data_IF_390649173008
#
_entry.id   IF_390649173008
#
_cell.length_a   1.000
_cell.length_b   1.000
_cell.length_c   1.000
_cell.angle_alpha   90.00
_cell.angle_beta   90.00
_cell.angle_gamma   90.00
#
_symmetry.space_group_name_H-M   'P 1'
#
loop_
_entity.id
_entity.type
_entity.pdbx_description
1 polymer ?
#
# COMPACT_ATOMS: atom_id res chain seq x y z
N UNK A 1 -5.47 -8.21 -10.96
CA UNK A 1 -6.08 -7.05 -11.36
C UNK A 1 -4.84 -5.61 -10.50
N UNK A 2 -5.46 -5.42 -9.16
CA UNK A 2 -4.88 -4.20 -8.06
C UNK A 2 -3.53 -5.08 -8.06
N UNK A 3 -2.50 -5.57 -7.56
CA UNK A 3 -1.98 -6.79 -7.88
C UNK A 3 -0.80 -6.04 -8.69
N UNK A 4 -1.64 -6.15 -10.34
CA UNK A 4 -0.52 -5.83 -11.45
C UNK A 4 -0.42 -4.35 -11.50
N UNK A 5 -1.53 -3.44 -11.21
CA UNK A 5 -1.45 -2.12 -11.59
C UNK A 5 -0.33 -1.28 -10.37
N UNK A 6 -0.40 -2.13 -9.16
CA UNK A 6 0.30 -1.55 -7.96
C UNK A 6 1.85 -1.96 -8.60
N UNK A 7 2.28 -3.11 -9.03
CA UNK A 7 3.64 -3.55 -9.61
C UNK A 7 3.98 -2.42 -10.71
N UNK A 8 2.94 -1.94 -11.22
CA UNK A 8 3.38 -1.36 -12.45
C UNK A 8 4.25 0.17 -12.10
N UNK A 9 4.01 0.95 -10.50
CA UNK A 9 4.07 1.44 -9.93
C UNK A 9 5.54 1.43 -8.74
N UNK A 10 6.07 0.03 -9.22
CA UNK A 10 7.45 -0.26 -8.01
C UNK A 10 8.45 -0.30 -8.72
N UNK A 11 9.38 -0.13 -8.01
CA UNK A 11 10.73 -0.36 -8.89
C UNK A 11 11.50 -1.50 -8.93
N UNK A 12 11.86 -2.21 -9.46
CA UNK A 12 12.84 -3.42 -9.59
C UNK A 12 13.29 -4.27 -8.06
N UNK A 13 13.48 -3.24 -7.61
CA UNK A 13 14.16 -3.44 -6.36
C UNK A 13 13.12 -3.98 -5.26
N UNK A 14 11.82 -3.66 -5.90
CA UNK A 14 10.86 -3.33 -4.21
C UNK A 14 10.24 -4.93 -4.38
N UNK A 15 9.08 -5.19 -3.37
CA UNK A 15 8.95 -7.02 -3.36
C UNK A 15 7.66 -6.24 -2.67
N UNK A 16 6.89 -6.77 -3.60
CA UNK A 16 5.09 -6.99 -3.35
C UNK A 16 4.81 -8.86 -2.94
N UNK A 17 4.11 -8.87 -1.53
CA UNK A 17 3.73 -10.11 -1.00
C UNK A 17 2.20 -10.05 -0.62
N UNK A 18 1.59 -11.27 -1.10
CA UNK A 18 0.61 -11.32 -0.51
C UNK A 18 0.56 -11.64 0.85
N UNK A 19 -0.62 -10.94 1.68
CA UNK A 19 0.02 -11.07 3.40
C UNK A 19 -1.60 -11.75 3.55
N UNK A 20 -2.36 -13.06 3.10
CA UNK A 20 -3.16 -13.01 4.06
C UNK A 20 -4.42 -12.38 2.84
N UNK A 21 -5.52 -13.10 2.93
CA UNK A 21 -6.74 -12.22 2.66
C UNK A 21 -6.83 -11.80 0.78
N UNK A 22 -6.96 -10.15 1.49
CA UNK A 22 -7.31 -9.21 0.47
C UNK A 22 -5.95 -8.27 0.64
N UNK A 23 -5.14 -8.32 2.19
CA UNK A 23 -4.00 -7.52 2.24
C UNK A 23 -2.96 -8.24 0.99
N UNK A 24 -1.67 -6.76 1.19
CA UNK A 24 -0.68 -7.09 0.25
C UNK A 24 0.76 -6.38 1.01
N UNK A 25 1.85 -6.87 1.17
CA UNK A 25 2.65 -5.98 1.89
C UNK A 25 3.56 -5.82 0.83
N UNK A 26 4.04 -4.28 0.68
CA UNK A 26 5.37 -3.85 -0.15
C UNK A 26 6.36 -3.64 0.57
N UNK A 27 7.67 -4.14 0.59
CA UNK A 27 8.65 -3.50 0.72
C UNK A 27 9.49 -2.94 -0.03
N UNK A 28 10.16 -1.66 0.07
CA UNK A 28 10.60 -0.55 -0.51
C UNK A 28 12.08 -0.88 0.40
N UNK A 29 12.87 -1.11 -0.39
CA UNK A 29 14.55 -0.91 -0.03
C UNK A 29 14.79 0.46 0.35
N UNK A 30 15.96 0.95 1.12
CA UNK A 30 16.54 1.96 0.93
C UNK A 30 15.83 3.30 0.71
N UNK A 31 14.37 3.58 1.77
CA UNK A 31 13.24 4.31 1.29
C UNK A 31 12.79 4.96 1.87
N UNK A 32 12.94 6.11 2.18
CA UNK A 32 12.80 6.85 3.59
C UNK A 32 11.32 7.35 3.59
N UNK A 33 10.73 7.41 4.72
CA UNK A 33 9.02 7.40 4.95
C UNK A 33 8.80 8.74 3.77
N UNK A 34 9.09 9.61 3.63
CA UNK A 34 8.45 10.78 2.93
C UNK A 34 8.02 10.44 0.99
N UNK A 35 9.90 9.37 0.91
CA UNK A 35 9.39 9.06 -0.04
C UNK A 35 8.63 7.45 -0.56
N UNK A 36 8.37 6.89 0.73
CA UNK A 36 7.54 5.95 0.60
C UNK A 36 5.87 6.62 0.85
N UNK A 37 6.02 7.49 1.30
CA UNK A 37 4.50 7.98 1.58
C UNK A 37 4.25 8.84 -0.15
N UNK A 38 4.82 9.16 -0.66
CA UNK A 38 4.56 9.81 -1.89
C UNK A 38 4.06 8.42 -3.41
N UNK A 39 5.19 7.50 -2.71
CA UNK A 39 4.88 5.97 -3.63
C UNK A 39 3.70 5.40 -3.30
N UNK A 40 3.17 5.22 -2.00
CA UNK A 40 1.84 4.97 -1.85
C UNK A 40 0.95 5.67 -2.29
N UNK A 41 0.69 6.85 -2.39
CA UNK A 41 -0.08 7.82 -2.95
C UNK A 41 -0.24 7.66 -4.47
N UNK A 42 0.84 7.41 -5.26
CA UNK A 42 0.75 7.09 -6.75
C UNK A 42 -0.03 5.95 -6.68
N UNK A 43 0.09 4.82 -6.05
CA UNK A 43 -0.43 3.43 -6.00
C UNK A 43 -1.67 3.42 -5.93
N UNK A 44 -2.37 4.52 -4.82
CA UNK A 44 -3.73 4.86 -4.05
C UNK A 44 -4.41 5.16 -5.78
N UNK A 45 -3.53 6.49 -6.25
CA UNK A 45 -4.40 7.11 -7.50
C UNK A 45 -4.35 6.25 -8.58
N UNK A 46 -3.36 5.14 -9.08
CA UNK A 46 -3.45 4.51 -10.33
C UNK A 46 -4.51 3.29 -9.94
N UNK A 47 -4.79 2.71 -8.89
CA UNK A 47 -5.77 2.15 -8.42
C UNK A 47 -7.12 2.34 -8.91
N UNK A 48 -6.99 3.67 -7.81
CA UNK A 48 -8.65 4.10 -7.84
C UNK A 48 -8.98 5.14 -9.42
N UNK A 49 -7.81 4.97 -10.20
CA UNK A 49 -8.28 5.47 -11.80
C UNK A 49 -8.44 4.24 -12.75
N UNK A 50 -7.91 2.83 -12.07
CA UNK A 50 -8.24 1.73 -13.33
C UNK A 50 -9.70 1.61 -13.33
N UNK A 51 -10.11 0.69 -14.09
CA UNK A 51 -11.50 0.57 -14.37
C UNK A 51 -10.96 -1.09 -15.05
N UNK A 52 -12.04 -2.61 -14.27
CA UNK A 52 -11.78 -3.38 -14.38
C UNK A 52 -12.90 -3.72 -15.25
N UNK A 53 -12.35 -4.91 -16.50
CA UNK A 53 -13.49 -5.24 -17.22
C UNK A 53 -14.90 -6.51 -16.61
N UNK A 54 -15.82 -6.12 -16.14
CA UNK A 54 -16.59 -6.98 -15.78
C UNK A 54 -17.46 -7.45 -16.75
N UNK A 55 -18.39 -8.52 -16.72
CA UNK A 55 -19.84 -8.56 -17.70
C UNK A 55 -20.65 -7.74 -17.24
N UNK A 56 -20.96 -7.26 -18.05
CA UNK A 56 -21.96 -5.98 -18.13
C UNK A 56 -21.45 -4.58 -17.54
N UNK A 57 -20.30 -4.59 -17.98
CA UNK A 57 -19.49 -3.06 -17.42
C UNK A 57 -18.11 -3.08 -16.94
N UNK A 58 -17.62 -2.16 -16.46
CA UNK A 58 -16.17 -1.76 -15.61
C UNK A 58 -16.61 -1.63 -14.04
N UNK A 59 -15.60 -1.78 -13.02
CA UNK A 59 -15.62 -2.04 -11.78
C UNK A 59 -14.47 -0.86 -11.72
N UNK A 60 -14.55 -0.06 -10.79
CA UNK A 60 -13.25 0.91 -10.37
C UNK A 60 -13.38 0.45 -8.27
N UNK A 61 -12.15 0.46 -8.27
CA UNK A 61 -11.76 -0.39 -6.86
C UNK A 61 -10.58 0.91 -6.22
N UNK A 62 -10.67 0.70 -4.91
CA UNK A 62 -9.90 1.81 -4.00
C UNK A 62 -8.96 0.84 -3.10
N UNK A 63 -7.69 1.48 -2.94
CA UNK A 63 -6.92 0.42 -1.85
C UNK A 63 -6.47 2.06 -0.77
N UNK A 64 -6.56 1.26 0.44
CA UNK A 64 -6.38 1.89 1.57
C UNK A 64 -4.39 2.07 1.83
N UNK A 65 -4.06 2.18 2.57
CA UNK A 65 -2.42 2.23 2.57
C UNK A 65 -1.62 2.34 3.54
N UNK A 66 -1.09 1.71 4.47
CA UNK A 66 -0.59 1.96 6.01
C UNK A 66 0.61 1.66 5.77
N UNK A 67 1.78 2.96 5.93
CA UNK A 67 3.12 3.18 5.42
C UNK A 67 4.13 3.07 6.86
N UNK A 68 4.83 2.55 7.13
CA UNK A 68 5.65 2.80 8.14
C UNK A 68 7.35 2.72 7.80
N UNK A 69 8.38 3.31 7.99
CA UNK A 69 9.95 3.34 7.91
C UNK A 69 10.76 2.53 9.34
N UNK A 70 11.26 1.52 8.92
CA UNK A 70 11.83 0.84 9.95
C UNK A 70 12.95 1.95 10.31
N UNK A 71 13.35 1.87 11.87
CA UNK A 71 13.89 2.73 12.73
C UNK A 71 13.84 2.33 13.97
N UNK A 72 15.07 2.83 14.58
CA UNK A 72 15.42 2.11 16.08
C UNK A 72 14.42 1.73 17.28
N UNK A 73 13.45 2.42 16.46
CA UNK A 73 11.85 2.28 17.55
C UNK A 73 11.43 0.71 17.30
N UNK A 74 11.75 0.18 16.28
CA UNK A 74 11.45 -1.07 15.86
C UNK A 74 12.19 -2.29 15.80
N UNK A 75 11.58 -3.16 17.18
CA UNK A 75 12.38 -4.00 17.74
C UNK A 75 12.83 -5.41 16.44
N UNK A 76 12.03 -5.25 15.70
CA UNK A 76 12.36 -6.51 14.54
C UNK A 76 11.26 -5.96 13.64
N UNK A 77 11.29 -6.59 12.67
CA UNK A 77 10.37 -6.54 11.03
C UNK A 77 8.70 -6.49 11.79
N UNK A 78 8.30 -7.69 12.45
CA UNK A 78 7.38 -7.72 13.07
C UNK A 78 6.73 -6.68 13.83
N UNK A 79 7.59 -5.92 14.67
CA UNK A 79 6.83 -4.37 15.17
C UNK A 79 6.60 -3.13 13.77
N UNK A 80 7.53 -3.35 12.71
CA UNK A 80 7.56 -2.60 11.72
C UNK A 80 5.96 -3.02 10.99
N UNK A 81 5.73 -4.00 10.56
CA UNK A 81 4.62 -4.71 10.01
C UNK A 81 3.41 -4.04 10.51
N UNK A 82 3.43 -4.12 12.42
CA UNK A 82 2.53 -3.59 13.02
C UNK A 82 2.04 -2.32 12.97
N UNK A 83 3.43 -1.45 13.04
CA UNK A 83 2.88 0.04 12.74
C UNK A 83 2.26 0.40 11.35
N UNK A 84 2.79 -0.29 10.28
CA UNK A 84 2.33 -0.41 9.38
C UNK A 84 0.63 -0.65 9.04
N UNK A 85 0.63 -1.76 9.89
CA UNK A 85 -1.14 -2.42 9.99
C UNK A 85 -1.99 -1.14 11.00
N UNK A 86 -1.28 -0.35 11.84
CA UNK A 86 -1.84 -0.08 12.50
C UNK A 86 -2.18 1.66 11.48
N UNK A 87 -1.46 2.03 10.73
CA UNK A 87 -1.84 2.62 10.11
C UNK A 87 -2.61 2.65 8.95
N UNK A 88 -2.78 1.38 8.54
CA UNK A 88 -3.86 0.93 7.45
C UNK A 88 -5.02 1.20 8.02
N UNK A 89 -5.18 0.60 9.35
CA UNK A 89 -6.66 0.39 10.58
C UNK A 89 -7.00 2.40 9.75
N UNK A 90 -6.01 3.04 10.33
CA UNK A 90 -6.48 4.35 10.74
C UNK A 90 -7.00 5.03 9.01
N UNK A 91 -6.82 4.34 8.37
CA UNK A 91 -6.63 5.03 6.58
C UNK A 91 -7.68 4.29 6.34
N UNK A 92 -8.12 3.24 6.85
CA UNK A 92 -9.76 2.72 6.36
C UNK A 92 -10.40 3.33 7.49
N UNK A 93 -10.19 3.83 8.74
CA UNK A 93 -11.26 4.43 9.86
C UNK A 93 -11.56 6.28 8.98
N UNK A 94 -10.35 6.31 8.35
CA UNK A 94 -10.76 7.71 8.01
C UNK A 94 -11.76 7.95 6.03
N UNK A 95 -12.52 6.56 6.02
CA UNK A 95 -13.06 6.69 4.92
C UNK A 95 -12.59 5.63 3.78
N UNK A 96 -11.13 5.18 3.90
CA UNK A 96 -10.91 4.03 2.58
C UNK A 96 -9.93 5.36 1.79
N UNK A 97 -9.48 4.87 0.69
CA UNK A 97 -8.94 5.39 -0.22
C UNK A 97 -8.33 6.44 0.03
N UNK A 98 -7.14 6.25 1.14
CA UNK A 98 -6.34 6.93 2.08
C UNK A 98 -4.89 6.13 2.01
N UNK A 99 -4.19 6.98 2.61
CA UNK A 99 -2.65 6.85 2.53
C UNK A 99 -2.26 7.46 4.43
N UNK A 100 -1.76 6.77 5.08
CA UNK A 100 -1.51 6.74 6.56
C UNK A 100 -0.12 6.57 6.54
N UNK A 101 0.79 7.48 6.93
CA UNK A 101 2.06 7.60 7.34
C UNK A 101 2.47 7.04 9.09
N UNK A 102 2.32 6.17 9.23
CA UNK A 102 3.28 6.20 10.77
C UNK A 102 3.84 7.41 11.43
#
# INVERSE_FOLDING_TARGET
MVAKTCLAELRKVDVMCRFGGEEFIILLPETPKPKAGNAARRIRDAVASARLPVNGGEVALTVSIGVAELNDGHADINALIQAADQALYQAKEAGRNEVMVA
#
